data_IF_860339279691
#
_entry.id   IF_860339279691
#
_cell.length_a   1.000
_cell.length_b   1.000
_cell.length_c   1.000
_cell.angle_alpha   90.00
_cell.angle_beta   90.00
_cell.angle_gamma   90.00
#
_symmetry.space_group_name_H-M   'P 1'
#
loop_
_entity.id
_entity.type
_entity.pdbx_description
1 polymer ?
#
# COMPACT_ATOMS: atom_id res chain seq x y z
N UNK A 1 -16.29 -4.76 2.94
CA UNK A 1 -16.14 -4.32 4.42
C UNK A 1 -14.78 -4.33 5.02
N UNK A 2 -14.18 -3.57 4.78
CA UNK A 2 -13.07 -2.93 5.55
C UNK A 2 -12.48 -3.26 7.11
N UNK A 3 -11.95 -4.26 7.66
CA UNK A 3 -11.76 -5.09 8.47
C UNK A 3 -10.61 -5.27 8.71
N UNK A 4 -9.54 -4.92 10.18
CA UNK A 4 -8.41 -5.33 10.25
C UNK A 4 -7.96 -6.72 10.15
N UNK A 5 -8.54 -7.33 10.16
CA UNK A 5 -8.58 -8.86 9.86
C UNK A 5 -8.05 -9.38 8.51
N UNK A 6 -9.37 -8.77 8.16
CA UNK A 6 -9.42 -8.88 6.02
C UNK A 6 -7.95 -8.31 5.24
N UNK A 7 -7.68 -7.00 6.15
CA UNK A 7 -6.50 -6.14 5.54
C UNK A 7 -5.02 -6.94 5.59
N UNK A 8 -5.44 -7.65 6.90
CA UNK A 8 -3.98 -8.09 7.03
C UNK A 8 -4.13 -9.75 6.02
N UNK A 9 -5.26 -10.05 5.98
CA UNK A 9 -5.03 -11.75 5.03
C UNK A 9 -4.81 -10.88 4.03
N UNK A 10 -5.64 -10.16 3.38
CA UNK A 10 -5.39 -9.85 2.18
C UNK A 10 -3.81 -9.59 1.42
N UNK A 11 -2.83 -8.72 3.02
CA UNK A 11 -1.82 -7.83 2.53
C UNK A 11 -0.55 -9.16 2.83
N UNK A 12 -1.19 -10.14 3.75
CA UNK A 12 -0.17 -11.77 3.27
C UNK A 12 -0.46 -12.54 2.66
N UNK A 13 -2.10 -12.56 1.66
CA UNK A 13 -1.57 -13.45 0.79
C UNK A 13 -1.73 -12.45 -0.51
N UNK A 14 -1.25 -11.47 -0.44
CA UNK A 14 -0.97 -10.21 -1.73
C UNK A 14 0.76 -10.11 -1.86
N UNK A 15 0.99 -9.94 -0.03
CA UNK A 15 2.19 -9.47 -0.15
C UNK A 15 2.60 -8.04 -0.24
N UNK A 16 2.02 -7.30 -1.29
CA UNK A 16 2.19 -5.77 -1.42
C UNK A 16 0.99 -5.18 -1.87
N UNK A 17 0.29 -4.50 -1.36
CA UNK A 17 -1.14 -3.54 -2.15
C UNK A 17 -0.91 -2.02 -1.74
N UNK A 18 -1.23 -0.87 -3.02
CA UNK A 18 -1.20 0.12 -2.33
C UNK A 18 -2.72 0.68 -1.65
N UNK A 19 -2.38 1.50 -1.62
CA UNK A 19 -3.78 2.56 -0.88
C UNK A 19 -4.97 2.38 -1.64
N UNK A 20 -4.75 3.11 -2.52
CA UNK A 20 -5.88 3.17 -3.33
C UNK A 20 -6.72 1.96 -3.88
N UNK A 21 -5.71 1.22 -4.02
CA UNK A 21 -6.16 -0.57 -4.37
C UNK A 21 -6.68 -1.08 -3.31
N UNK A 22 -6.40 -0.54 -1.86
CA UNK A 22 -7.14 -1.39 -0.84
C UNK A 22 -8.12 -0.90 -0.38
N UNK A 23 -8.69 0.71 -1.03
CA UNK A 23 -9.66 1.38 -0.86
C UNK A 23 -10.83 0.60 -1.91
N UNK A 24 -9.97 0.12 -3.06
CA UNK A 24 -11.42 0.16 -3.92
C UNK A 24 -11.89 -1.42 -3.85
N UNK A 25 -10.78 -2.27 -3.27
CA UNK A 25 -11.25 -3.61 -2.71
C UNK A 25 -12.02 -3.47 -1.90
N UNK A 26 -12.24 -3.16 -0.74
CA UNK A 26 -12.97 -3.34 0.34
C UNK A 26 -14.27 -2.10 0.52
N UNK A 27 -14.44 -1.51 -0.80
CA UNK A 27 -15.22 -0.74 -0.44
C UNK A 27 -15.58 0.37 0.64
N UNK A 28 -14.03 1.04 0.41
CA UNK A 28 -13.58 2.10 2.24
C UNK A 28 -13.15 3.42 1.20
N UNK A 29 -13.47 3.97 2.12
CA UNK A 29 -12.14 5.69 2.05
C UNK A 29 -10.79 5.13 2.18
N UNK A 30 -10.27 5.73 1.12
CA UNK A 30 -8.54 5.83 1.36
C UNK A 30 -8.27 5.73 2.40
N UNK A 31 -9.12 7.28 3.55
CA UNK A 31 -8.46 7.61 4.95
C UNK A 31 -8.80 6.50 5.81
N UNK A 32 -9.75 5.77 5.56
CA UNK A 32 -9.87 4.53 6.75
C UNK A 32 -9.15 3.28 6.52
N UNK A 33 -8.66 3.16 5.20
CA UNK A 33 -7.36 1.92 4.88
C UNK A 33 -6.11 2.60 5.63
N UNK A 34 -6.33 3.88 5.14
CA UNK A 34 -4.21 4.34 5.73
C UNK A 34 -4.78 4.16 7.44
N UNK A 35 -5.61 4.65 7.97
CA UNK A 35 -5.54 5.03 9.51
C UNK A 35 -5.57 2.92 9.86
N UNK A 36 -5.91 2.11 9.26
CA UNK A 36 -5.97 0.51 9.70
C UNK A 36 -4.62 0.14 9.06
N UNK A 37 -3.78 0.81 8.01
CA UNK A 37 -2.35 0.37 7.78
C UNK A 37 -1.82 0.85 8.63
N UNK A 38 -1.78 2.28 8.52
CA UNK A 38 -1.25 3.20 10.05
C UNK A 38 -1.04 2.20 11.59
N UNK A 39 -2.21 1.74 11.87
CA UNK A 39 -2.16 1.05 13.02
C UNK A 39 -0.95 -0.39 13.08
N UNK A 40 -0.59 -0.72 11.79
CA UNK A 40 0.01 -1.99 11.55
C UNK A 40 1.27 -1.96 10.94
N UNK A 41 1.75 -0.25 10.61
CA UNK A 41 2.97 0.14 10.62
C UNK A 41 3.70 0.65 12.17
N UNK A 42 2.61 1.19 12.80
CA UNK A 42 3.00 1.76 14.72
C UNK A 42 3.65 0.16 14.82
N UNK A 43 2.59 -0.67 14.48
CA UNK A 43 2.99 -2.28 15.03
C UNK A 43 4.39 -3.06 14.45
N UNK A 44 4.74 -2.41 13.48
CA UNK A 44 6.00 -2.91 12.58
C UNK A 44 5.64 -4.28 11.93
N UNK A 45 4.39 -4.35 11.78
CA UNK A 45 4.09 -5.41 10.41
C UNK A 45 3.73 -5.33 9.13
N UNK A 46 3.68 -3.62 8.82
CA UNK A 46 3.52 -3.33 7.58
C UNK A 46 4.11 -1.89 7.42
N UNK A 47 5.27 -2.21 6.42
CA UNK A 47 6.16 -1.02 5.71
C UNK A 47 5.52 -0.32 4.44
N UNK A 48 5.58 1.03 4.95
CA UNK A 48 4.72 1.85 3.97
C UNK A 48 6.36 2.79 3.13
N UNK A 49 6.17 2.38 1.42
CA UNK A 49 7.01 2.57 0.60
C UNK A 49 6.29 3.79 -0.51
N UNK A 50 6.48 5.01 -0.15
CA UNK A 50 6.06 5.95 -1.11
C UNK A 50 7.46 5.95 -2.55
N UNK A 51 6.62 5.84 -3.57
CA UNK A 51 7.44 6.11 -4.88
C UNK A 51 7.24 7.31 -4.80
N UNK A 52 8.24 8.08 -4.03
CA UNK A 52 8.60 9.37 -4.69
C UNK A 52 8.94 9.27 -5.63
N UNK A 53 8.71 10.17 -6.56
CA UNK A 53 9.10 10.01 -7.95
C UNK A 53 10.96 10.60 -7.73
N UNK A 54 11.55 9.82 -8.14
CA UNK A 54 12.98 9.36 -8.03
C UNK A 54 13.96 8.10 -8.61
N UNK A 55 13.41 8.02 -10.32
CA UNK A 55 13.90 7.96 -10.96
C UNK A 55 14.93 8.95 -11.31
N UNK A 56 16.13 8.46 -10.41
CA UNK A 56 17.80 8.77 -10.65
C UNK A 56 18.56 8.02 -11.60
N UNK A 57 17.96 8.09 -12.78
CA UNK A 57 18.89 7.82 -13.97
C UNK A 57 18.95 5.80 -14.28
N UNK A 58 18.26 6.00 -15.16
CA UNK A 58 18.68 5.26 -16.06
C UNK A 58 18.02 4.81 -17.41
N UNK A 59 18.26 5.36 -18.22
CA UNK A 59 18.08 5.16 -20.09
C UNK A 59 16.60 4.54 -20.60
N UNK A 60 15.75 5.11 -21.26
CA UNK A 60 14.67 4.23 -22.25
C UNK A 60 13.37 4.03 -21.17
N UNK A 61 12.80 4.95 -21.82
CA UNK A 61 11.08 4.42 -22.57
C UNK A 61 10.26 3.97 -21.56
N UNK A 62 9.61 5.22 -20.58
CA UNK A 62 9.05 4.56 -19.67
C UNK A 62 7.56 5.87 -19.65
N UNK A 63 6.96 6.16 -20.35
CA UNK A 63 5.65 7.14 -20.11
C UNK A 63 4.72 6.90 -19.08
N UNK A 64 4.65 6.15 -17.96
CA UNK A 64 4.22 5.95 -16.65
C UNK A 64 4.19 7.38 -15.72
N UNK A 65 3.10 8.05 -16.11
CA UNK A 65 2.52 9.10 -14.95
C UNK A 65 2.23 8.24 -14.11
N UNK A 66 3.03 7.86 -13.02
CA UNK A 66 3.36 7.24 -11.94
C UNK A 66 2.43 8.18 -11.07
N UNK A 67 1.16 8.66 -10.81
CA UNK A 67 1.08 8.93 -9.57
C UNK A 67 1.81 8.62 -8.79
N UNK A 68 1.91 9.37 -7.31
CA UNK A 68 2.58 8.67 -6.17
C UNK A 68 1.47 7.96 -5.44
N UNK A 69 1.97 6.72 -5.90
CA UNK A 69 0.92 5.33 -5.12
C UNK A 69 1.70 4.89 -3.83
N UNK A 70 1.10 5.31 -2.84
CA UNK A 70 1.15 4.70 -1.47
C UNK A 70 1.34 3.29 -1.75
N UNK A 71 2.37 2.17 -1.44
CA UNK A 71 2.35 1.07 -1.59
C UNK A 71 2.89 0.78 0.02
N UNK A 72 2.03 -0.67 0.32
CA UNK A 72 2.22 -1.25 1.67
C UNK A 72 2.91 -2.08 1.45
N UNK A 73 3.57 -2.98 2.09
CA UNK A 73 4.25 -4.44 2.10
C UNK A 73 3.92 -4.78 3.71
N UNK A 74 3.09 -6.35 3.49
CA UNK A 74 3.36 -6.81 4.63
C UNK A 74 4.53 -7.34 5.32
N UNK A 75 5.00 -7.35 6.43
CA UNK A 75 6.47 -7.61 6.67
C UNK A 75 6.93 -8.44 7.88
N UNK A 76 5.58 -8.98 8.02
CA UNK A 76 5.25 -10.38 9.16
C UNK A 76 5.35 -11.80 7.92
N UNK A 77 6.47 -12.35 8.92
CA UNK A 77 6.62 -13.88 8.31
C UNK A 77 6.64 -14.32 9.79
#
# INVERSE_FOLDING_TARGET
MLTMSSVRDYLAENGRASLEDIAVHFDSSPEAARQVLDHWLAKGRVRRFEQGGGCGKASSSCSCASKPQEIYEWTSV
#
